data_IF_806569502619
#
_entry.id   IF_806569502619
#
_cell.length_a   1.000
_cell.length_b   1.000
_cell.length_c   1.000
_cell.angle_alpha   90.00
_cell.angle_beta   90.00
_cell.angle_gamma   90.00
#
_symmetry.space_group_name_H-M   'P 1'
#
loop_
_entity.id
_entity.type
_entity.pdbx_description
1 polymer ?
#
# COMPACT_ATOMS: atom_id res chain seq x y z
N UNK A 1 15.99 5.14 9.90
CA UNK A 1 14.95 4.62 8.76
C UNK A 1 15.40 3.68 7.41
N UNK A 2 15.23 2.83 6.91
CA UNK A 2 15.66 2.11 5.89
C UNK A 2 15.11 3.13 4.44
N UNK A 3 15.73 3.95 4.08
CA UNK A 3 15.11 4.67 2.69
C UNK A 3 14.81 3.70 1.70
N UNK A 4 14.76 2.85 1.29
CA UNK A 4 14.51 1.61 -0.10
C UNK A 4 13.00 1.31 0.31
N UNK A 5 12.87 1.10 1.63
CA UNK A 5 11.31 0.79 2.42
C UNK A 5 9.90 1.98 2.25
N UNK A 6 11.14 2.90 2.57
CA UNK A 6 10.01 4.32 2.36
C UNK A 6 9.64 4.78 1.10
N UNK A 7 10.54 4.69 0.23
CA UNK A 7 10.59 4.82 -1.36
C UNK A 7 9.61 3.62 -1.61
N UNK A 8 9.45 2.60 -1.21
CA UNK A 8 8.44 1.41 -1.76
C UNK A 8 6.95 1.83 -1.59
N UNK A 9 6.79 2.24 -0.15
CA UNK A 9 5.75 2.36 0.42
C UNK A 9 5.23 4.13 -0.41
N UNK A 10 5.92 4.81 -0.57
CA UNK A 10 5.25 6.18 -1.12
C UNK A 10 5.19 6.20 -2.48
N UNK A 11 5.89 5.08 -3.06
CA UNK A 11 5.78 4.89 -4.71
C UNK A 11 4.28 4.33 -4.67
N UNK A 12 3.71 3.60 -4.06
CA UNK A 12 2.17 3.04 -3.87
C UNK A 12 1.26 4.32 -3.89
N UNK A 13 1.49 4.07 -2.90
CA UNK A 13 0.49 6.15 -2.50
C UNK A 13 0.78 6.85 -3.19
N UNK A 14 1.54 7.22 -3.64
CA UNK A 14 1.74 8.06 -5.13
C UNK A 14 0.92 7.84 -6.06
N UNK A 15 1.47 6.42 -6.77
CA UNK A 15 1.19 5.68 -7.54
C UNK A 15 -0.66 5.92 -7.47
N UNK A 16 -1.33 5.06 -6.30
CA UNK A 16 -2.54 5.56 -5.72
C UNK A 16 -3.48 6.74 -6.07
N UNK A 17 -2.74 7.64 -5.29
CA UNK A 17 -3.17 9.38 -5.73
C UNK A 17 -3.53 9.98 -7.00
N UNK A 18 -2.45 9.41 -8.10
CA UNK A 18 -2.52 9.98 -8.94
C UNK A 18 -3.04 9.18 -9.78
N UNK A 19 -4.04 8.33 -9.65
CA UNK A 19 -4.23 6.87 -10.73
C UNK A 19 -3.49 6.47 -11.59
N UNK A 20 -2.42 6.34 -11.63
CA UNK A 20 -1.39 5.51 -12.17
C UNK A 20 -1.67 4.07 -12.24
N UNK A 21 -2.27 3.82 -12.99
CA UNK A 21 -2.72 2.67 -12.60
C UNK A 21 -1.65 1.58 -13.87
N UNK A 22 -1.46 2.08 -14.81
CA UNK A 22 0.27 1.94 -15.53
C UNK A 22 1.31 1.08 -15.00
N UNK A 23 1.47 2.33 -13.78
CA UNK A 23 2.76 1.92 -12.60
C UNK A 23 2.54 0.74 -11.64
N UNK A 24 1.01 1.23 -11.20
CA UNK A 24 0.62 -0.16 -10.97
C UNK A 24 0.35 -1.31 -11.24
N UNK A 25 0.22 -1.82 -11.98
CA UNK A 25 0.17 -2.52 -12.95
C UNK A 25 1.41 -3.40 -12.81
N UNK A 26 2.51 -2.60 -13.59
CA UNK A 26 4.05 -3.17 -13.20
C UNK A 26 4.54 -3.32 -11.68
N UNK A 27 3.94 -2.52 -11.06
CA UNK A 27 4.52 -2.59 -9.53
C UNK A 27 4.20 -3.63 -8.31
N UNK A 28 2.54 -3.92 -8.66
CA UNK A 28 1.78 -5.00 -8.46
C UNK A 28 2.46 -6.12 -8.40
N UNK A 29 2.59 -7.32 -7.56
CA UNK A 29 3.06 -8.72 -8.23
C UNK A 29 1.91 -9.30 -8.66
N UNK A 30 1.49 -10.42 -9.62
CA UNK A 30 0.78 -11.06 -10.09
C UNK A 30 -0.12 -11.62 -9.05
N UNK A 31 0.37 -12.03 -7.86
CA UNK A 31 -0.23 -12.52 -6.81
C UNK A 31 -0.40 -11.68 -6.00
N UNK A 32 -0.52 -10.33 -5.62
CA UNK A 32 -0.85 -9.28 -5.05
C UNK A 32 -2.30 -9.42 -3.98
N UNK A 33 -2.09 -9.51 -2.96
CA UNK A 33 -3.47 -8.65 -2.16
C UNK A 33 -3.48 -7.87 -1.34
N UNK A 34 -4.43 -7.14 -1.12
CA UNK A 34 -4.66 -5.90 0.10
C UNK A 34 -5.93 -6.31 1.16
N UNK A 35 -5.89 -6.50 2.18
CA UNK A 35 -6.57 -7.04 2.92
C UNK A 35 -7.14 -5.30 4.23
N UNK A 36 -8.33 -4.95 4.09
CA UNK A 36 -8.43 -4.29 5.21
C UNK A 36 -9.63 -4.33 6.39
N UNK A 37 -9.45 -3.75 7.05
CA UNK A 37 -10.35 -4.29 7.80
C UNK A 37 -11.73 -4.03 7.65
N UNK A 38 -12.53 -3.13 6.59
CA UNK A 38 -13.73 -3.39 5.98
C UNK A 38 -13.46 -3.92 4.59
N UNK A 39 -14.78 -4.64 4.10
CA UNK A 39 -14.77 -4.87 3.16
C UNK A 39 -13.80 -6.94 2.69
N UNK A 40 -14.03 -7.36 1.67
CA UNK A 40 -13.25 -8.23 1.13
C UNK A 40 -12.21 -8.34 0.69
N UNK A 41 -10.91 -8.76 0.66
CA UNK A 41 -9.63 -9.04 -0.01
C UNK A 41 -9.90 -8.75 -1.04
N UNK A 42 -8.96 -8.01 -1.85
CA UNK A 42 -9.09 -7.77 -3.50
C UNK A 42 -7.54 -8.45 -3.58
N UNK A 43 -7.78 -8.76 -5.20
CA UNK A 43 -6.65 -9.43 -6.05
C UNK A 43 -6.15 -7.78 -6.75
N UNK A 44 -5.28 -7.91 -7.67
CA UNK A 44 -4.67 -7.34 -8.35
C UNK A 44 -5.58 -6.72 -9.24
N UNK A 45 -6.32 -7.69 -9.88
CA UNK A 45 -7.57 -6.75 -10.98
C UNK A 45 -8.44 -6.20 -10.17
N UNK A 46 -9.15 -6.96 -9.21
CA UNK A 46 -10.22 -6.21 -8.41
C UNK A 46 -9.94 -4.68 -8.17
N UNK A 47 -8.56 -4.72 -7.45
CA UNK A 47 -7.99 -3.48 -7.27
C UNK A 47 -7.51 -2.29 -8.39
N UNK A 48 -6.94 -2.53 -9.20
CA UNK A 48 -6.89 -1.86 -10.83
C UNK A 48 -8.08 -1.42 -11.31
N UNK A 49 -9.68 -2.41 -10.99
CA UNK A 49 -10.56 -2.05 -11.60
C UNK A 49 -11.06 -0.88 -10.63
N UNK A 50 -11.06 -0.79 -9.37
CA UNK A 50 -11.79 0.08 -8.60
C UNK A 50 -10.77 0.80 -7.95
N UNK A 51 -9.92 1.87 -7.83
CA UNK A 51 -8.97 2.27 -7.44
C UNK A 51 -9.82 3.08 -6.24
N UNK A 52 -9.08 3.30 -4.91
CA UNK A 52 -9.48 4.38 -3.86
C UNK A 52 -9.39 5.74 -4.17
N UNK A 53 -10.02 6.74 -3.82
CA UNK A 53 -9.80 8.19 -4.21
C UNK A 53 -9.03 8.51 -2.73
N UNK A 54 -7.23 8.73 -3.02
CA UNK A 54 -6.72 9.27 -1.90
C UNK A 54 -6.17 10.89 -2.45
N UNK A 55 -6.79 11.59 -1.49
CA UNK A 55 -6.02 13.04 -2.06
C UNK A 55 -5.23 13.45 -1.27
N UNK A 56 -4.74 12.87 -0.28
CA UNK A 56 -3.38 13.28 0.49
C UNK A 56 -2.92 12.11 1.63
N UNK A 57 -1.69 11.96 1.80
CA UNK A 57 -1.17 11.30 2.66
C UNK A 57 -0.14 11.80 3.57
N UNK A 58 0.38 11.09 4.97
CA UNK A 58 1.72 11.46 5.22
C UNK A 58 2.08 9.91 6.39
N UNK A 59 3.49 9.78 5.71
CA UNK A 59 3.97 8.77 5.98
C UNK A 59 4.72 8.94 7.20
N UNK A 60 5.03 8.26 8.46
CA UNK A 60 5.50 8.06 9.33
C UNK A 60 5.97 7.13 10.07
N UNK A 61 7.35 6.81 11.08
CA UNK A 61 7.23 5.45 12.13
C UNK A 61 7.95 4.41 11.03
N UNK A 62 8.56 4.64 9.78
CA UNK A 62 8.31 3.51 8.41
C UNK A 62 9.41 2.18 9.80
N UNK A 63 9.30 1.42 9.79
CA UNK A 63 10.21 0.22 10.29
C UNK A 63 10.53 -0.93 8.69
N UNK A 64 11.55 -0.93 8.12
CA UNK A 64 11.63 -2.03 6.97
C UNK A 64 12.34 -2.72 7.59
N UNK A 65 12.20 -4.23 7.35
CA UNK A 65 12.64 -5.25 7.15
C UNK A 65 13.27 -6.73 5.98
N UNK A 66 14.75 -6.60 5.62
CA UNK A 66 14.69 -7.47 3.90
C UNK A 66 15.15 -8.50 4.91
N UNK A 67 14.88 -9.57 3.98
CA UNK A 67 15.39 -10.84 4.36
C UNK A 67 15.31 -11.74 2.51
N UNK A 68 16.39 -12.41 2.44
CA UNK A 68 16.59 -12.70 1.02
C UNK A 68 15.74 -12.26 -0.12
N UNK A 69 15.90 -11.08 -0.49
CA UNK A 69 14.99 -10.04 -1.61
C UNK A 69 13.54 -10.79 -0.95
N UNK A 70 13.24 -10.43 -0.13
CA UNK A 70 11.71 -10.41 0.61
C UNK A 70 12.09 -8.52 1.29
N UNK A 71 10.63 -7.95 1.56
CA UNK A 71 10.97 -6.75 2.28
C UNK A 71 9.79 -6.41 3.14
N UNK A 72 9.74 -6.81 4.54
CA UNK A 72 8.37 -6.18 5.18
C UNK A 72 8.86 -4.74 5.79
N UNK A 73 7.02 -3.69 5.50
CA UNK A 73 7.51 -2.23 5.51
C UNK A 73 6.80 -2.35 7.01
N UNK A 74 6.21 -1.85 7.96
CA UNK A 74 5.35 -1.51 8.91
C UNK A 74 5.70 0.33 9.27
N UNK A 75 4.62 0.79 8.50
CA UNK A 75 4.58 1.86 9.19
C UNK A 75 3.25 3.17 9.89
N UNK A 76 3.47 3.72 9.98
CA UNK A 76 1.91 4.91 10.33
C UNK A 76 1.53 5.28 9.28
N UNK A 77 0.51 5.66 8.82
CA UNK A 77 -0.06 6.44 7.88
C UNK A 77 -1.40 7.02 8.37
N UNK A 78 -1.20 8.73 8.18
CA UNK A 78 -2.20 9.86 8.03
C UNK A 78 -2.74 9.75 6.25
N UNK A 79 -4.48 9.35 6.23
CA UNK A 79 -4.61 9.47 4.30
C UNK A 79 -5.90 9.87 4.73
N UNK A 80 -6.22 11.17 4.08
CA UNK A 80 -7.66 11.67 3.12
C UNK A 80 -7.91 10.44 1.97
N UNK A 81 -8.59 9.18 2.56
CA UNK A 81 -8.98 8.11 1.64
C UNK A 81 -9.98 8.33 1.58
N UNK A 82 -11.00 7.63 0.50
CA UNK A 82 -12.10 7.29 0.26
C UNK A 82 -12.45 5.96 -0.68
N UNK A 83 -12.82 4.77 0.26
CA UNK A 83 -13.31 3.72 -0.69
C UNK A 83 -14.43 3.30 -0.53
N UNK A 84 -14.63 2.74 -2.20
CA UNK A 84 -16.11 2.27 -2.05
C UNK A 84 -17.22 3.56 -0.96
N UNK A 85 -16.80 4.80 -1.70
CA UNK A 85 -17.87 5.79 -1.22
C UNK A 85 -17.53 6.08 0.08
N UNK A 86 -16.80 5.45 0.99
CA UNK A 86 -16.56 5.26 2.77
C UNK A 86 -15.57 5.99 2.55
N UNK A 87 -15.49 7.04 4.07
CA UNK A 87 -14.42 8.08 4.14
C UNK A 87 -13.96 7.06 5.20
N UNK A 88 -12.60 6.83 5.31
CA UNK A 88 -11.46 5.98 6.34
C UNK A 88 -11.22 7.86 6.84
N UNK A 89 -11.32 7.08 8.48
CA UNK A 89 -10.93 8.55 9.16
C UNK A 89 -9.38 8.68 9.20
N UNK A 90 -9.03 10.22 8.58
CA UNK A 90 -8.10 10.91 8.51
C UNK A 90 -6.70 10.92 9.85
N UNK A 91 -6.91 9.78 11.20
CA UNK A 91 -6.02 9.75 12.14
C UNK A 91 -4.43 8.54 11.83
N UNK A 92 -3.82 8.97 12.22
CA UNK A 92 -2.74 8.10 12.01
C UNK A 92 -2.81 6.32 12.54
N UNK A 93 -2.27 5.63 11.48
CA UNK A 93 -3.10 3.91 11.45
C UNK A 93 -1.71 3.45 11.13
N UNK A 94 -1.83 1.86 11.39
CA UNK A 94 -1.02 1.26 11.29
C UNK A 94 -1.11 0.75 9.74
N UNK A 95 -0.02 0.35 9.25
CA UNK A 95 0.03 -0.15 7.61
C UNK A 95 0.98 -1.11 7.58
N UNK A 96 0.55 -2.80 6.94
CA UNK A 96 1.68 -3.34 6.81
C UNK A 96 1.97 -3.75 5.68
N UNK A 97 3.19 -3.65 4.34
CA UNK A 97 3.68 -3.64 3.26
C UNK A 97 4.49 -4.53 3.46
N UNK A 98 4.32 -6.22 2.10
CA UNK A 98 5.30 -6.59 1.75
C UNK A 98 5.99 -6.55 0.37
N UNK A 99 6.83 -6.56 -0.18
CA UNK A 99 7.48 -6.40 -1.20
C UNK A 99 8.28 -8.11 -1.40
N UNK A 100 8.56 -8.09 -2.62
CA UNK A 100 9.50 -9.46 -3.05
C UNK A 100 10.26 -8.49 -4.41
N UNK A 101 11.84 -9.19 -4.48
CA UNK A 101 12.33 -8.61 -5.29
C UNK A 101 12.63 -9.76 -6.55
N UNK A 102 12.26 -9.48 -7.62
CA UNK A 102 12.43 -10.35 -8.61
C UNK A 102 13.82 -10.00 -9.99
N UNK A 103 14.86 -10.37 -10.09
CA UNK A 103 16.13 -9.55 -10.12
C UNK A 103 15.97 -8.37 -9.47
N UNK A 104 16.41 -7.29 -10.34
CA UNK A 104 16.39 -5.93 -9.46
C UNK A 104 15.63 -5.27 -9.54
N UNK A 105 14.27 -5.12 -9.63
CA UNK A 105 13.56 -4.89 -9.58
C UNK A 105 11.98 -5.55 -8.26
N UNK A 106 11.72 -4.76 -7.50
CA UNK A 106 10.68 -4.74 -6.08
C UNK A 106 9.61 -4.97 -6.78
N UNK A 107 8.60 -5.82 -6.15
CA UNK A 107 6.89 -5.68 -6.34
C UNK A 107 6.53 -5.65 -5.11
N UNK A 108 5.51 -5.07 -4.80
CA UNK A 108 4.56 -4.78 -3.71
C UNK A 108 4.16 -6.50 -3.51
N UNK A 109 3.89 -6.93 -3.29
CA UNK A 109 3.13 -8.54 -2.67
C UNK A 109 2.29 -8.30 -1.98
N UNK A 110 1.86 -7.83 -0.79
CA UNK A 110 1.22 -7.31 0.32
C UNK A 110 0.85 -6.48 0.69
N UNK A 111 -0.20 -6.04 1.05
CA UNK A 111 -0.93 -4.47 1.58
C UNK A 111 -1.31 -4.89 2.54
N UNK A 112 -1.87 -4.03 4.41
CA UNK A 112 -2.59 -4.70 4.93
C UNK A 112 -2.68 -2.69 5.84
N UNK A 113 -4.37 -2.58 5.37
CA UNK A 113 -4.53 -1.47 5.78
C UNK A 113 -5.64 -1.80 7.71
N UNK A 114 -4.77 -1.78 8.76
CA UNK A 114 -5.09 -2.36 10.57
C UNK A 114 -5.73 -1.14 11.04
N UNK A 115 -6.38 -0.11 10.54
CA UNK A 115 -7.62 1.08 11.03
C UNK A 115 -9.10 0.06 11.20
N UNK A 116 -9.57 0.05 12.00
CA UNK A 116 -10.83 0.13 12.08
C UNK A 116 -11.76 1.61 12.07
N UNK A 117 -12.54 1.59 11.41
CA UNK A 117 -13.67 2.90 10.72
C UNK A 117 -14.39 2.98 12.07
N UNK A 118 -14.77 3.71 12.95
CA UNK A 118 -15.56 4.27 13.59
C UNK A 118 -17.04 4.56 13.28
#
# INVERSE_FOLDING_TARGET
ANSEGTELVTRFFEDVKTKNKADLEKFLAPNWQIQRTVGKPLTKDEYLGGLPELRSYKIEQVQAREYHGSMAVASVITADLVVDGTKFPGTPSPYLSTFIKVGDKWYLLGHANLTVPK
#
